data_IF_666578983086
#
_entry.id   IF_666578983086
#
_cell.length_a   1.000
_cell.length_b   1.000
_cell.length_c   1.000
_cell.angle_alpha   90.00
_cell.angle_beta   90.00
_cell.angle_gamma   90.00
#
_symmetry.space_group_name_H-M   'P 1'
#
loop_
_entity.id
_entity.type
_entity.pdbx_description
1 polymer ?
#
# COMPACT_ATOMS: atom_id res chain seq x y z
N UNK A 1 -20.76 9.78 9.24
CA UNK A 1 -20.14 10.73 10.28
C UNK A 1 -18.68 10.22 10.12
N UNK A 2 -17.71 11.19 10.47
CA UNK A 2 -16.29 11.42 10.36
C UNK A 2 -15.96 11.46 11.71
N UNK A 3 -14.77 10.59 11.85
CA UNK A 3 -13.96 10.45 12.83
C UNK A 3 -12.99 12.02 13.43
N UNK A 4 -13.22 12.40 14.01
CA UNK A 4 -12.39 13.36 14.46
C UNK A 4 -11.66 12.64 15.85
N UNK A 5 -10.61 12.59 15.69
CA UNK A 5 -9.49 11.68 17.10
C UNK A 5 -7.43 12.23 16.52
N UNK A 6 -7.58 12.96 16.13
CA UNK A 6 -5.75 13.94 15.84
C UNK A 6 -5.02 13.23 16.35
N UNK A 7 -5.21 12.90 18.12
CA UNK A 7 -4.24 11.57 18.25
C UNK A 7 -3.60 10.89 17.81
N UNK A 8 -4.95 9.91 17.84
CA UNK A 8 -5.01 8.33 17.33
C UNK A 8 -4.35 8.46 15.89
N UNK A 9 -4.52 9.55 15.15
CA UNK A 9 -4.59 9.93 14.02
C UNK A 9 -2.69 9.68 13.70
N UNK A 10 -2.50 10.37 14.79
CA UNK A 10 -0.64 11.21 15.15
C UNK A 10 -0.19 9.40 15.09
N UNK A 11 -0.27 9.27 16.45
CA UNK A 11 0.04 7.65 16.57
C UNK A 11 -0.24 6.45 15.34
N UNK A 12 -1.04 6.42 14.88
CA UNK A 12 -1.21 5.39 13.76
C UNK A 12 -0.30 6.21 12.20
N UNK A 13 -0.16 7.43 12.30
CA UNK A 13 1.19 7.87 11.36
C UNK A 13 2.48 7.19 11.77
N UNK A 14 2.88 7.18 13.03
CA UNK A 14 3.90 7.02 13.71
C UNK A 14 4.08 5.21 12.99
N UNK A 15 3.20 4.31 14.08
CA UNK A 15 3.40 3.49 13.75
C UNK A 15 3.50 2.70 12.39
N UNK A 16 2.76 3.38 11.12
CA UNK A 16 3.15 2.88 9.69
C UNK A 16 4.31 3.65 9.26
N UNK A 17 4.84 4.39 9.50
CA UNK A 17 6.13 4.66 9.25
C UNK A 17 7.03 3.69 10.03
N UNK A 18 7.24 3.47 10.92
CA UNK A 18 7.75 2.64 11.53
C UNK A 18 8.37 1.33 10.81
N UNK A 19 6.74 0.83 10.18
CA UNK A 19 6.57 -0.29 9.36
C UNK A 19 7.50 0.07 8.05
N UNK A 20 7.53 1.05 7.52
CA UNK A 20 8.16 1.46 6.35
C UNK A 20 9.50 1.50 6.41
N UNK A 21 9.84 2.05 7.72
CA UNK A 21 11.43 2.00 7.74
C UNK A 21 11.79 0.72 8.17
N UNK A 22 11.03 0.09 8.67
CA UNK A 22 11.52 -1.85 8.70
C UNK A 22 11.30 -2.25 6.96
N UNK A 23 10.70 -1.90 6.15
CA UNK A 23 10.58 -2.83 5.28
C UNK A 23 11.41 -2.12 4.26
N UNK A 24 11.84 -0.97 4.16
CA UNK A 24 13.37 0.13 4.08
C UNK A 24 14.50 -0.63 4.10
N UNK A 25 14.57 -1.16 5.20
CA UNK A 25 16.00 -1.81 5.80
C UNK A 25 16.17 -3.24 5.69
N UNK A 26 15.00 -3.70 5.00
CA UNK A 26 14.99 -4.93 4.29
C UNK A 26 15.31 -5.01 2.76
N UNK A 27 14.75 -4.43 2.32
CA UNK A 27 14.55 -3.52 1.00
C UNK A 27 15.98 -3.30 0.56
N UNK A 28 16.89 -2.58 1.50
CA UNK A 28 18.49 -2.66 1.16
C UNK A 28 19.23 -3.85 1.41
N UNK A 29 18.51 -4.36 2.47
CA UNK A 29 19.07 -5.82 2.91
C UNK A 29 19.65 -7.26 1.83
N UNK A 30 18.50 -6.85 1.25
CA UNK A 30 17.67 -7.62 -0.15
C UNK A 30 17.69 -7.48 -0.85
N UNK A 31 18.50 -6.41 -2.01
CA UNK A 31 17.86 -6.46 -2.96
C UNK A 31 17.98 -6.96 -4.11
N UNK A 32 16.60 -6.49 -4.59
CA UNK A 32 15.82 -8.25 -5.73
C UNK A 32 14.69 -8.98 -5.09
N UNK A 33 14.73 -9.19 -3.53
CA UNK A 33 14.39 -10.33 -2.39
C UNK A 33 13.16 -9.96 -2.03
N UNK A 34 12.31 -8.59 -2.53
CA UNK A 34 11.42 -7.54 -1.87
C UNK A 34 10.58 -7.01 -3.29
N UNK A 35 9.43 -7.56 -3.23
CA UNK A 35 8.70 -7.16 -4.49
C UNK A 35 7.43 -5.71 -3.68
N UNK A 36 7.44 -4.49 -4.06
CA UNK A 36 6.43 -3.91 -3.50
C UNK A 36 4.95 -4.10 -4.01
N UNK A 37 4.10 -4.16 -3.50
CA UNK A 37 2.81 -4.54 -4.41
C UNK A 37 1.51 -3.51 -3.48
N UNK A 38 1.54 -2.04 -4.86
CA UNK A 38 0.78 -0.87 -4.02
C UNK A 38 -0.87 -1.70 -3.89
N UNK A 39 -1.83 -1.61 -2.97
CA UNK A 39 -3.01 -2.14 -2.86
C UNK A 39 -3.56 -1.16 -3.98
N UNK A 40 -3.39 -0.04 -4.32
CA UNK A 40 -4.54 -0.04 -5.71
C UNK A 40 -4.41 -0.85 -6.99
N UNK A 41 -3.17 -0.97 -7.17
CA UNK A 41 -2.60 -2.33 -8.33
C UNK A 41 -3.61 -3.56 -8.39
N UNK A 42 -3.46 -4.05 -6.99
CA UNK A 42 -4.34 -5.41 -6.90
C UNK A 42 -6.02 -5.17 -6.92
N UNK A 43 -6.47 -4.32 -7.00
CA UNK A 43 -7.67 -3.82 -6.96
C UNK A 43 -8.39 -3.39 -8.47
N UNK A 44 -7.13 -2.69 -8.76
CA UNK A 44 -7.07 -2.29 -10.61
C UNK A 44 -7.17 -3.26 -11.65
N UNK A 45 -5.91 -4.08 -11.21
CA UNK A 45 -5.31 -5.01 -12.26
C UNK A 45 -5.06 -6.75 -11.17
N UNK A 46 -6.28 -7.15 -10.94
CA UNK A 46 -5.76 -8.22 -9.87
C UNK A 46 -4.78 -9.83 -10.43
N UNK A 47 -5.30 -9.91 -11.65
CA UNK A 47 -4.81 -11.01 -11.97
C UNK A 47 -3.23 -10.82 -12.77
N UNK A 48 -3.25 -9.42 -13.28
CA UNK A 48 -2.16 -9.06 -13.35
C UNK A 48 -0.69 -8.95 -12.48
N UNK A 49 -1.11 -8.48 -11.47
CA UNK A 49 -0.64 -8.26 -10.14
C UNK A 49 -0.67 -9.54 -9.45
N UNK A 50 -1.12 -10.40 -9.44
CA UNK A 50 -0.93 -11.82 -9.11
C UNK A 50 0.04 -12.78 -9.92
N UNK A 51 0.08 -12.41 -11.45
CA UNK A 51 0.73 -13.10 -12.26
C UNK A 51 2.58 -12.20 -11.81
N UNK A 52 3.13 -11.52 -11.12
CA UNK A 52 4.14 -10.25 -10.98
C UNK A 52 4.79 -11.16 -9.77
N UNK A 53 3.28 -11.46 -9.17
CA UNK A 53 3.65 -12.38 -7.49
C UNK A 53 4.28 -13.78 -7.54
N UNK A 54 3.82 -14.08 -8.64
CA UNK A 54 3.94 -15.72 -9.28
C UNK A 54 4.94 -15.59 -9.71
N UNK A 55 5.47 -14.64 -10.59
CA UNK A 55 6.87 -14.49 -11.07
C UNK A 55 7.83 -14.68 -10.04
N UNK A 56 7.70 -13.34 -9.01
CA UNK A 56 8.45 -13.10 -8.32
C UNK A 56 9.00 -13.98 -7.23
N UNK A 57 7.90 -14.71 -7.05
CA UNK A 57 8.40 -16.65 -6.36
C UNK A 57 8.87 -17.38 -7.11
N UNK A 58 8.99 -17.49 -8.36
CA UNK A 58 9.18 -18.44 -9.29
C UNK A 58 8.35 -20.23 -9.33
N UNK A 59 6.97 -19.19 -9.15
CA UNK A 59 6.29 -20.28 -9.40
C UNK A 59 5.53 -20.11 -10.68
N UNK A 60 5.09 -21.05 -10.84
CA UNK A 60 4.00 -21.86 -12.54
C UNK A 60 2.57 -21.26 -11.33
N UNK A 61 1.74 -19.97 -12.08
CA UNK A 61 0.99 -20.08 -11.44
C UNK A 61 -0.62 -20.18 -13.30
N UNK A 62 -1.21 -21.41 -13.26
CA UNK A 62 -2.09 -21.25 -14.20
C UNK A 62 -3.09 -20.25 -14.27
N UNK A 63 -3.54 -19.60 -15.65
CA UNK A 63 -4.34 -19.01 -15.93
C UNK A 63 -5.61 -18.84 -15.22
N UNK A 64 -6.14 -20.53 -15.30
CA UNK A 64 -7.70 -20.30 -14.86
C UNK A 64 -7.39 -19.84 -12.93
N UNK A 65 -5.92 -20.19 -12.20
CA UNK A 65 -6.12 -19.95 -10.94
C UNK A 65 -6.26 -17.99 -10.77
N UNK A 66 -5.19 -17.68 -11.66
CA UNK A 66 -5.08 -16.18 -11.44
C UNK A 66 -6.41 -15.52 -11.88
N UNK A 67 -7.36 -15.94 -12.99
CA UNK A 67 -8.97 -15.39 -12.92
C UNK A 67 -9.29 -15.86 -11.87
N UNK A 68 -9.60 -17.21 -11.34
CA UNK A 68 -10.12 -17.38 -9.77
C UNK A 68 -10.03 -16.52 -8.95
N UNK A 69 -8.92 -15.88 -8.56
CA UNK A 69 -7.91 -15.35 -7.31
C UNK A 69 -8.50 -14.00 -7.52
N UNK A 70 -8.48 -13.52 -8.86
CA UNK A 70 -8.60 -12.37 -9.32
C UNK A 70 -10.45 -12.23 -9.18
N UNK A 71 -11.17 -12.93 -8.86
CA UNK A 71 -12.36 -12.57 -9.26
C UNK A 71 -12.97 -12.72 -7.59
N UNK A 72 -12.18 -12.66 -6.56
CA UNK A 72 -12.08 -12.47 -5.38
C UNK A 72 -12.82 -10.96 -4.96
N UNK A 73 -11.45 -10.39 -5.89
CA UNK A 73 -11.22 -8.93 -5.19
C UNK A 73 -12.32 -8.19 -5.67
N UNK A 74 -12.74 -7.30 -4.45
CA UNK A 74 -13.94 -6.58 -4.90
C UNK A 74 -13.49 -5.35 -5.69
N UNK A 75 -13.95 -4.78 -6.71
CA UNK A 75 -13.80 -4.05 -7.65
C UNK A 75 -13.53 -2.80 -7.76
N UNK A 76 -14.34 -2.63 -6.30
CA UNK A 76 -14.40 -1.24 -5.71
C UNK A 76 -13.14 -0.60 -4.37
N UNK A 77 -12.09 -0.23 -4.78
CA UNK A 77 -10.87 0.27 -3.13
C UNK A 77 -11.64 0.88 -1.85
N UNK A 78 -11.47 0.67 -0.91
CA UNK A 78 -11.75 0.87 0.09
C UNK A 78 -11.06 2.52 0.97
N UNK A 79 -11.71 3.82 0.35
CA UNK A 79 -11.35 5.01 0.94
C UNK A 79 -11.57 5.41 2.20
N UNK A 80 -11.27 4.45 3.55
CA UNK A 80 -11.30 4.62 4.59
C UNK A 80 -11.04 6.21 5.52
N UNK A 81 -9.77 6.54 4.94
CA UNK A 81 -9.63 7.81 5.22
C UNK A 81 -10.09 8.79 4.89
N UNK A 82 -11.37 8.75 4.33
CA UNK A 82 -12.89 9.78 4.31
C UNK A 82 -13.12 9.76 4.97
N UNK A 83 -13.59 9.06 5.92
CA UNK A 83 -13.99 8.96 7.41
C UNK A 83 -13.63 9.63 8.23
N UNK A 84 -12.66 10.04 8.54
CA UNK A 84 -11.54 10.29 9.57
C UNK A 84 -11.27 11.94 9.25
N UNK A 85 -11.08 12.81 9.76
CA UNK A 85 -10.49 14.35 10.11
C UNK A 85 -9.00 14.71 9.78
N UNK A 86 -8.68 14.86 9.20
CA UNK A 86 -7.36 15.14 9.13
C UNK A 86 -6.89 16.89 8.59
N UNK A 87 -5.81 16.89 9.80
CA UNK A 87 -5.27 18.45 9.83
C UNK A 87 -4.62 18.68 8.55
N UNK A 88 -4.22 19.85 7.73
CA UNK A 88 -3.50 20.68 6.83
C UNK A 88 -2.08 19.89 7.52
N UNK A 89 -1.57 20.20 8.69
CA UNK A 89 -0.35 19.76 9.30
C UNK A 89 0.06 18.32 9.14
N UNK A 90 -0.88 17.17 9.36
CA UNK A 90 -0.84 15.80 9.66
C UNK A 90 -0.86 15.66 8.59
N UNK A 91 -1.73 16.06 7.48
CA UNK A 91 -1.31 15.41 5.57
C UNK A 91 0.09 15.84 5.23
N UNK A 92 0.47 17.08 5.78
CA UNK A 92 2.16 17.43 5.11
C UNK A 92 2.67 16.61 5.77
N UNK A 93 2.54 16.23 7.05
CA UNK A 93 3.71 15.62 7.48
C UNK A 93 3.83 14.13 6.68
N UNK A 94 2.87 13.66 6.91
CA UNK A 94 2.92 12.27 5.97
C UNK A 94 3.68 12.59 4.41
N UNK A 95 3.05 13.80 3.74
CA UNK A 95 4.22 13.71 2.54
C UNK A 95 5.57 13.84 2.47
N UNK A 96 5.48 14.42 3.72
CA UNK A 96 7.14 14.63 3.64
C UNK A 96 7.98 13.50 3.92
N UNK A 97 7.24 12.95 4.68
CA UNK A 97 7.64 11.24 5.77
C UNK A 97 7.83 10.32 4.32
N UNK A 98 6.58 10.55 3.31
CA UNK A 98 6.70 9.66 2.28
C UNK A 98 7.99 10.05 1.63
N UNK A 99 8.33 10.53 0.96
CA UNK A 99 9.19 11.13 0.19
C UNK A 99 10.75 10.70 0.41
N UNK A 100 10.80 10.06 1.48
CA UNK A 100 12.04 9.16 2.04
C UNK A 100 12.11 8.18 1.20
N UNK A 101 11.34 7.12 1.25
CA UNK A 101 11.13 6.16 0.72
C UNK A 101 10.48 5.62 -0.87
N UNK A 102 11.05 5.19 -1.96
CA UNK A 102 11.10 4.88 -3.13
C UNK A 102 9.40 4.36 -3.55
N UNK A 103 9.41 3.37 -2.80
CA UNK A 103 8.30 2.75 -2.72
C UNK A 103 6.76 3.32 -2.58
N UNK A 104 6.68 4.64 -2.08
CA UNK A 104 5.30 5.48 -1.85
C UNK A 104 5.34 6.14 -3.08
N UNK A 105 5.99 6.55 -4.09
CA UNK A 105 6.06 7.11 -5.57
C UNK A 105 4.56 6.93 -5.84
N UNK A 106 3.82 7.88 -6.37
CA UNK A 106 2.44 7.88 -7.13
C UNK A 106 1.35 7.52 -6.17
N UNK A 107 1.39 7.85 -4.58
CA UNK A 107 0.73 7.63 -3.76
C UNK A 107 0.01 9.35 -3.34
N UNK A 108 -1.24 9.56 -3.46
CA UNK A 108 -1.60 10.58 -2.93
C UNK A 108 -2.53 10.55 -1.93
N UNK A 109 -3.19 11.52 -0.89
CA UNK A 109 -4.31 11.26 -0.34
C UNK A 109 -5.52 11.13 -1.09
N UNK A 110 -5.93 12.27 -2.36
CA UNK A 110 -6.70 12.48 -2.95
C UNK A 110 -6.98 11.12 -4.50
N UNK A 111 -6.15 10.12 -4.36
CA UNK A 111 -5.78 9.07 -4.99
C UNK A 111 -6.77 8.00 -5.00
#
# INVERSE_FOLDING_TARGET
MNVNSPKILDEKMEQYFRWAEGCNKVKKALPGSVLDVPSMEIVKNPANTLRKICTFLDITCAEQYLQDCAATVHPVPSITRDFIEWTAEQKNSVYERMRKFSFFEGFSYEQ
#
